data_IF_277493815402
#
_entry.id   IF_277493815402
#
_cell.length_a   1.000
_cell.length_b   1.000
_cell.length_c   1.000
_cell.angle_alpha   90.00
_cell.angle_beta   90.00
_cell.angle_gamma   90.00
#
_symmetry.space_group_name_H-M   'P 1'
#
loop_
_entity.id
_entity.type
_entity.pdbx_description
1 polymer ?
2 polymer ?
3 polymer ?
4 non-polymer ?
5 non-polymer ?
6 non-polymer ?
7 water ?
#
# COMPACT_ATOMS: atom_id res chain seq x y z
N UNK A 7 14.84 -4.72 -12.39
CA UNK A 7 16.20 -4.10 -12.38
C UNK A 7 16.14 -2.62 -11.97
N UNK A 8 15.07 -1.95 -12.39
CA UNK A 8 14.89 -0.54 -12.16
C UNK A 8 13.82 -0.28 -11.08
N UNK A 9 13.49 -1.31 -10.30
CA UNK A 9 12.43 -1.12 -9.30
C UNK A 9 12.76 0.00 -8.32
N UNK A 10 11.74 0.72 -7.88
CA UNK A 10 11.91 1.70 -6.82
C UNK A 10 12.61 2.99 -7.17
N UNK A 11 12.89 3.18 -8.47
CA UNK A 11 13.49 4.41 -8.96
C UNK A 11 12.43 5.12 -9.79
N UNK A 12 11.93 6.25 -9.28
CA UNK A 12 10.76 6.91 -9.89
C UNK A 12 11.18 7.75 -11.08
N UNK A 13 10.51 7.56 -12.22
CA UNK A 13 10.85 8.37 -13.41
C UNK A 13 10.90 9.87 -13.14
N UNK A 14 9.98 10.39 -12.33
CA UNK A 14 9.92 11.84 -12.10
C UNK A 14 10.74 12.36 -10.92
N UNK A 15 11.40 11.43 -10.24
CA UNK A 15 12.22 11.80 -9.08
C UNK A 15 13.61 11.21 -9.19
N UNK A 16 13.83 10.00 -8.67
CA UNK A 16 15.19 9.41 -8.71
C UNK A 16 15.83 9.39 -10.10
N UNK A 17 15.04 9.03 -11.11
CA UNK A 17 15.58 8.92 -12.48
C UNK A 17 16.13 10.26 -13.01
N UNK A 18 15.56 11.37 -12.52
CA UNK A 18 15.95 12.73 -12.93
C UNK A 18 16.70 13.47 -11.82
N UNK A 19 17.03 12.76 -10.74
CA UNK A 19 17.68 13.38 -9.58
C UNK A 19 16.90 14.59 -9.01
N UNK A 20 15.58 14.41 -8.87
CA UNK A 20 14.77 15.41 -8.20
C UNK A 20 14.22 14.72 -6.96
N UNK A 21 14.11 15.50 -5.88
CA UNK A 21 13.58 15.00 -4.61
C UNK A 21 12.17 15.48 -4.40
N UNK A 22 11.32 14.61 -3.86
CA UNK A 22 9.97 15.03 -3.51
C UNK A 22 10.01 15.87 -2.23
N UNK A 23 8.90 16.52 -1.93
CA UNK A 23 8.82 17.49 -0.82
C UNK A 23 9.05 16.95 0.60
N UNK A 24 8.86 15.65 0.83
CA UNK A 24 9.00 15.16 2.19
C UNK A 24 9.92 13.95 2.35
N UNK A 25 10.55 13.48 1.26
CA UNK A 25 11.41 12.31 1.40
C UNK A 25 12.55 12.53 2.40
N UNK A 26 13.01 13.78 2.53
CA UNK A 26 14.08 14.08 3.47
C UNK A 26 13.68 13.70 4.90
N UNK A 27 12.39 13.85 5.23
CA UNK A 27 11.86 13.47 6.54
C UNK A 27 12.14 11.99 6.82
N UNK A 28 12.01 11.15 5.79
CA UNK A 28 12.32 9.73 5.98
C UNK A 28 13.82 9.54 6.22
N UNK A 29 14.65 10.15 5.39
CA UNK A 29 16.09 10.01 5.53
C UNK A 29 16.55 10.44 6.92
N UNK A 30 16.02 11.56 7.38
CA UNK A 30 16.40 12.11 8.69
C UNK A 30 16.05 11.19 9.85
N UNK A 31 15.06 10.34 9.64
CA UNK A 31 14.62 9.40 10.69
C UNK A 31 15.49 8.14 10.72
N UNK A 32 16.31 7.93 9.69
CA UNK A 32 17.13 6.71 9.62
C UNK A 32 18.47 7.01 10.31
N UNK A 33 18.40 7.03 11.64
CA UNK A 33 19.51 7.47 12.48
C UNK A 33 20.53 6.41 12.91
N UNK A 34 20.16 5.14 12.82
CA UNK A 34 21.04 4.04 13.25
C UNK A 34 21.79 3.42 12.07
N UNK B 1 -6.56 8.50 3.85
CA UNK B 1 -5.43 9.04 4.68
C UNK B 1 -5.91 10.23 5.50
N UNK B 2 -5.68 10.13 6.81
CA UNK B 2 -6.02 11.21 7.74
C UNK B 2 -4.79 12.04 8.05
N UNK B 3 -4.94 13.37 7.97
CA UNK B 3 -3.85 14.29 8.28
C UNK B 3 -2.63 14.14 7.37
N UNK B 4 -2.88 13.77 6.11
CA UNK B 4 -1.82 13.67 5.12
C UNK B 4 -1.86 14.91 4.25
N UNK B 5 -1.27 14.81 3.06
CA UNK B 5 -1.29 15.91 2.10
C UNK B 5 -1.39 15.35 0.69
N UNK B 6 -1.69 16.21 -0.28
CA UNK B 6 -1.78 15.80 -1.67
C UNK B 6 -0.44 15.25 -2.13
N UNK B 7 -0.47 14.11 -2.80
CA UNK B 7 0.73 13.54 -3.39
C UNK B 7 1.21 14.44 -4.54
N UNK B 8 2.51 14.47 -4.80
CA UNK B 8 3.03 15.14 -5.99
C UNK B 8 2.80 14.23 -7.19
N UNK B 9 2.78 14.80 -8.39
CA UNK B 9 2.64 13.99 -9.59
C UNK B 9 3.81 13.00 -9.70
N UNK B 10 3.48 11.73 -9.91
CA UNK B 10 4.49 10.66 -10.07
C UNK B 10 5.23 10.31 -8.79
N UNK B 11 4.71 10.77 -7.64
CA UNK B 11 5.37 10.53 -6.33
C UNK B 11 5.30 9.07 -5.90
N UNK B 12 4.23 8.39 -6.31
CA UNK B 12 4.03 6.98 -5.93
C UNK B 12 3.56 6.21 -7.16
N UNK B 13 4.47 6.01 -8.14
CA UNK B 13 4.09 5.43 -9.43
C UNK B 13 3.74 3.95 -9.39
N UNK B 14 3.98 3.32 -8.24
CA UNK B 14 3.58 1.94 -8.01
C UNK B 14 2.18 1.88 -7.39
N UNK B 15 1.57 3.01 -7.10
CA UNK B 15 0.25 2.99 -6.47
C UNK B 15 -0.78 2.40 -7.42
N UNK B 16 -1.62 1.52 -6.88
CA UNK B 16 -2.66 0.90 -7.70
C UNK B 16 -3.98 1.08 -6.97
N UNK B 17 -5.05 1.27 -7.75
CA UNK B 17 -6.40 1.35 -7.19
C UNK B 17 -7.14 0.08 -7.57
N UNK B 18 -7.66 -0.64 -6.57
CA UNK B 18 -8.49 -1.82 -6.81
C UNK B 18 -9.89 -1.24 -6.98
N UNK B 19 -10.49 -1.52 -8.13
CA UNK B 19 -11.75 -0.88 -8.52
C UNK B 19 -12.81 -1.93 -8.81
N UNK B 20 -13.99 -1.75 -8.19
CA UNK B 20 -15.09 -2.67 -8.41
C UNK B 20 -15.78 -2.26 -9.71
N UNK B 21 -16.07 -3.24 -10.57
CA UNK B 21 -16.73 -2.98 -11.86
C UNK B 21 -18.14 -2.45 -11.72
N UNK B 22 -18.94 -3.09 -10.88
CA UNK B 22 -20.33 -2.68 -10.69
C UNK B 22 -20.84 -3.03 -9.30
N UNK B 23 -21.23 -2.00 -8.52
CA UNK B 23 -21.18 -0.59 -8.92
C UNK B 23 -19.73 -0.08 -8.93
N UNK B 24 -19.44 0.89 -9.78
CA UNK B 24 -18.09 1.44 -9.89
C UNK B 24 -17.69 2.15 -8.60
N UNK B 25 -16.71 1.58 -7.90
CA UNK B 25 -16.24 2.16 -6.64
C UNK B 25 -14.84 1.71 -6.25
N UNK B 26 -14.19 2.53 -5.44
CA UNK B 26 -12.87 2.20 -4.89
C UNK B 26 -13.07 1.05 -3.92
N UNK B 27 -12.28 -0.02 -4.08
CA UNK B 27 -12.35 -1.13 -3.14
C UNK B 27 -11.19 -1.07 -2.15
N UNK B 28 -10.01 -0.75 -2.66
CA UNK B 28 -8.82 -0.81 -1.81
C UNK B 28 -7.65 -0.25 -2.59
N UNK B 29 -6.54 -0.08 -1.88
CA UNK B 29 -5.28 0.27 -2.55
C UNK B 29 -4.55 -1.04 -2.86
N UNK B 30 -3.44 -0.91 -3.55
CA UNK B 30 -2.61 -2.03 -3.98
C UNK B 30 -1.34 -1.44 -4.52
N UNK B 31 -0.41 -2.28 -4.96
CA UNK B 31 0.86 -1.78 -5.50
C UNK B 31 1.37 -2.64 -6.64
N UNK B 32 2.13 -1.98 -7.52
CA UNK B 32 2.70 -2.62 -8.68
C UNK B 32 4.10 -3.12 -8.36
N UNK B 33 4.30 -4.42 -8.46
CA UNK B 33 5.63 -4.99 -8.17
C UNK B 33 6.38 -5.52 -9.41
N UNK B 34 5.69 -5.61 -10.55
CA UNK B 34 6.33 -5.96 -11.84
C UNK B 34 5.33 -5.59 -12.91
N UNK B 35 5.64 -5.85 -14.19
CA UNK B 35 4.69 -5.49 -15.23
C UNK B 35 3.43 -6.35 -15.25
N UNK B 36 3.43 -7.43 -14.47
CA UNK B 36 2.30 -8.37 -14.45
C UNK B 36 1.73 -8.68 -13.08
N UNK B 37 2.33 -8.14 -12.03
CA UNK B 37 1.89 -8.52 -10.68
C UNK B 37 1.59 -7.34 -9.79
N UNK B 38 0.47 -7.46 -9.06
CA UNK B 38 0.02 -6.43 -8.14
C UNK B 38 -0.15 -7.04 -6.76
N UNK B 39 0.32 -6.31 -5.75
CA UNK B 39 0.26 -6.77 -4.37
C UNK B 39 -0.82 -6.01 -3.61
N UNK B 40 -1.57 -6.72 -2.76
CA UNK B 40 -2.58 -6.07 -1.95
C UNK B 40 -2.78 -6.86 -0.64
N UNK B 41 -3.76 -6.44 0.14
CA UNK B 41 -4.13 -7.14 1.38
C UNK B 41 -5.16 -8.21 1.03
N UNK B 42 -4.99 -9.41 1.58
CA UNK B 42 -5.96 -10.49 1.40
C UNK B 42 -7.39 -10.03 1.72
N UNK B 43 -7.56 -9.25 2.79
CA UNK B 43 -8.89 -8.83 3.22
C UNK B 43 -9.61 -7.96 2.18
N UNK B 44 -8.86 -7.39 1.24
CA UNK B 44 -9.47 -6.62 0.16
C UNK B 44 -10.23 -7.52 -0.81
N UNK B 45 -9.87 -8.81 -0.83
CA UNK B 45 -10.45 -9.77 -1.78
C UNK B 45 -11.31 -10.82 -1.09
N UNK B 46 -10.92 -11.21 0.13
CA UNK B 46 -11.62 -12.26 0.86
C UNK B 46 -11.85 -11.88 2.31
N UNK B 47 -13.10 -11.70 2.69
CA UNK B 47 -13.45 -11.45 4.09
C UNK B 47 -14.86 -11.94 4.38
N UNK B 48 -14.99 -13.27 4.59
CA UNK B 48 -16.29 -13.90 4.84
C UNK B 48 -17.19 -13.22 5.88
N UNK B 49 -16.63 -12.70 7.01
CA UNK B 49 -17.50 -12.06 7.97
C UNK B 49 -18.36 -10.92 7.42
N UNK B 50 -17.88 -10.27 6.34
CA UNK B 50 -18.65 -9.21 5.69
C UNK B 50 -19.14 -9.61 4.31
N UNK B 51 -19.22 -10.93 4.08
CA UNK B 51 -19.66 -11.48 2.80
C UNK B 51 -18.88 -10.91 1.63
N UNK B 52 -17.55 -10.93 1.77
CA UNK B 52 -16.67 -10.47 0.69
C UNK B 52 -15.85 -11.64 0.20
N UNK B 53 -15.94 -11.91 -1.10
CA UNK B 53 -15.21 -12.97 -1.75
C UNK B 53 -15.21 -12.65 -3.24
N UNK B 54 -14.36 -11.70 -3.63
CA UNK B 54 -14.33 -11.29 -5.03
C UNK B 54 -13.67 -12.33 -5.93
N UNK B 55 -14.13 -12.40 -7.18
CA UNK B 55 -13.48 -13.23 -8.16
C UNK B 55 -12.79 -12.28 -9.16
N UNK B 56 -11.90 -12.81 -9.97
CA UNK B 56 -11.18 -12.01 -10.98
C UNK B 56 -12.08 -11.07 -11.77
N UNK B 57 -13.20 -11.60 -12.27
CA UNK B 57 -14.11 -10.81 -13.11
C UNK B 57 -14.83 -9.66 -12.44
N UNK B 58 -14.85 -9.64 -11.10
CA UNK B 58 -15.55 -8.59 -10.36
C UNK B 58 -14.74 -7.30 -10.29
N UNK B 59 -13.46 -7.39 -10.65
CA UNK B 59 -12.51 -6.31 -10.38
C UNK B 59 -11.68 -5.81 -11.54
N UNK B 60 -11.19 -4.59 -11.38
CA UNK B 60 -10.19 -4.04 -12.30
C UNK B 60 -9.11 -3.41 -11.45
N UNK B 61 -7.93 -3.23 -12.01
CA UNK B 61 -6.92 -2.43 -11.29
C UNK B 61 -6.63 -1.20 -12.14
N UNK B 62 -6.52 -0.04 -11.50
CA UNK B 62 -6.23 1.20 -12.21
C UNK B 62 -4.87 1.69 -11.73
N UNK B 63 -3.96 1.86 -12.70
CA UNK B 63 -2.57 2.14 -12.41
C UNK B 63 -2.15 3.48 -13.03
N UNK B 64 -1.27 4.20 -12.35
CA UNK B 64 -0.82 5.51 -12.83
C UNK B 64 -1.74 6.66 -12.44
N UNK B 65 -2.64 6.42 -11.47
CA UNK B 65 -3.60 7.43 -11.09
C UNK B 65 -3.13 8.48 -10.11
N UNK B 66 -3.83 9.60 -10.15
CA UNK B 66 -3.63 10.69 -9.23
C UNK B 66 -4.99 11.14 -8.71
N UNK B 67 -5.85 11.58 -9.62
CA UNK B 67 -7.21 11.92 -9.24
C UNK B 67 -7.94 10.67 -8.75
N UNK B 68 -8.73 10.80 -7.69
CA UNK B 68 -9.50 9.66 -7.17
C UNK B 68 -10.62 9.21 -8.13
N UNK B 69 -11.49 10.14 -8.51
CA UNK B 69 -12.69 9.80 -9.28
C UNK B 69 -12.60 9.97 -10.79
N UNK B 70 -11.72 10.85 -11.23
CA UNK B 70 -11.58 11.15 -12.65
C UNK B 70 -10.97 10.03 -13.48
N UNK B 71 -11.46 9.89 -14.72
CA UNK B 71 -10.83 8.95 -15.64
C UNK B 71 -9.66 9.74 -16.26
N UNK B 72 -8.44 9.32 -15.92
CA UNK B 72 -7.23 10.04 -16.32
C UNK B 72 -6.71 9.59 -17.68
N UNK B 73 -7.40 10.10 -18.70
CA UNK B 73 -7.11 9.78 -20.08
C UNK B 73 -5.65 10.06 -20.45
N UNK B 74 -5.01 9.11 -21.14
CA UNK B 74 -3.59 9.18 -21.60
C UNK B 74 -2.57 9.04 -20.46
N UNK B 75 -3.06 8.76 -19.26
CA UNK B 75 -2.18 8.66 -18.08
C UNK B 75 -2.37 7.31 -17.39
N UNK B 76 -3.56 7.10 -16.85
CA UNK B 76 -3.82 5.83 -16.17
C UNK B 76 -3.99 4.68 -17.17
N UNK B 77 -3.70 3.48 -16.68
CA UNK B 77 -3.94 2.27 -17.45
C UNK B 77 -4.83 1.38 -16.60
N UNK B 78 -5.85 0.80 -17.25
CA UNK B 78 -6.81 -0.07 -16.58
C UNK B 78 -6.55 -1.52 -17.00
N UNK B 79 -6.31 -2.38 -16.03
CA UNK B 79 -5.95 -3.77 -16.30
C UNK B 79 -6.97 -4.74 -15.72
N UNK B 80 -7.16 -5.85 -16.42
CA UNK B 80 -8.05 -6.91 -15.97
C UNK B 80 -7.23 -7.94 -15.25
N UNK B 81 -7.87 -8.69 -14.37
CA UNK B 81 -7.17 -9.72 -13.61
C UNK B 81 -7.24 -11.09 -14.24
N UNK B 82 -6.09 -11.75 -14.33
CA UNK B 82 -6.04 -13.14 -14.80
C UNK B 82 -6.31 -14.09 -13.64
N UNK B 83 -5.63 -13.86 -12.50
CA UNK B 83 -5.79 -14.74 -11.35
C UNK B 83 -5.47 -14.03 -10.03
N UNK B 84 -6.24 -14.35 -9.01
CA UNK B 84 -6.03 -13.86 -7.64
C UNK B 84 -5.40 -15.00 -6.85
N UNK B 85 -4.42 -14.67 -6.01
CA UNK B 85 -3.76 -15.66 -5.15
C UNK B 85 -3.76 -15.10 -3.73
N UNK B 86 -4.37 -15.85 -2.81
CA UNK B 86 -4.45 -15.38 -1.43
C UNK B 86 -3.55 -16.25 -0.58
N UNK B 87 -2.85 -15.68 0.42
CA UNK B 87 -1.99 -16.50 1.25
C UNK B 87 -2.82 -17.63 1.84
N UNK B 88 -2.34 -18.88 1.70
CA UNK B 88 -3.10 -20.04 2.23
C UNK B 88 -3.32 -20.02 3.75
N UNK B 89 -2.48 -19.29 4.48
CA UNK B 89 -2.63 -19.20 5.94
C UNK B 89 -3.13 -17.82 6.41
N UNK B 90 -3.71 -17.05 5.48
CA UNK B 90 -4.38 -15.80 5.83
C UNK B 90 -5.47 -16.07 6.87
N UNK B 91 -5.37 -15.41 8.01
CA UNK B 91 -6.28 -15.65 9.14
C UNK B 91 -7.40 -14.61 9.21
N UNK B 92 -8.42 -14.81 8.38
CA UNK B 92 -9.57 -13.91 8.37
C UNK B 92 -10.49 -14.18 9.55
N UNK B 93 -10.37 -15.36 10.14
CA UNK B 93 -11.27 -15.72 11.26
C UNK B 93 -10.97 -14.95 12.52
N UNK B 94 -9.69 -14.68 12.75
CA UNK B 94 -9.27 -14.02 13.97
C UNK B 94 -8.80 -12.59 13.78
N UNK B 95 -7.52 -12.44 13.43
CA UNK B 95 -6.86 -11.14 13.49
C UNK B 95 -6.21 -10.63 12.20
N UNK B 96 -6.54 -11.24 11.07
CA UNK B 96 -5.94 -10.85 9.77
C UNK B 96 -4.44 -11.16 9.66
N UNK B 97 -3.98 -12.14 10.43
CA UNK B 97 -2.60 -12.61 10.28
C UNK B 97 -2.34 -13.02 8.82
N UNK B 98 -1.17 -12.67 8.30
CA UNK B 98 -0.76 -12.97 6.92
C UNK B 98 -1.74 -12.34 5.91
N UNK B 99 -2.03 -11.05 6.10
CA UNK B 99 -2.98 -10.31 5.28
C UNK B 99 -2.30 -9.88 3.97
N UNK B 100 -2.21 -10.81 3.03
CA UNK B 100 -1.47 -10.57 1.79
C UNK B 100 -2.10 -11.36 0.63
N UNK B 101 -2.09 -10.75 -0.56
CA UNK B 101 -2.61 -11.40 -1.76
C UNK B 101 -1.90 -10.85 -2.97
N UNK B 102 -1.78 -11.66 -4.01
CA UNK B 102 -1.21 -11.24 -5.29
C UNK B 102 -2.27 -11.34 -6.38
N UNK B 103 -2.17 -10.45 -7.36
CA UNK B 103 -3.09 -10.46 -8.49
C UNK B 103 -2.26 -10.44 -9.76
N UNK B 104 -2.42 -11.44 -10.61
CA UNK B 104 -1.71 -11.49 -11.89
C UNK B 104 -2.57 -10.79 -12.93
N UNK B 105 -1.96 -9.91 -13.72
CA UNK B 105 -2.69 -9.15 -14.73
C UNK B 105 -2.81 -9.95 -16.02
N UNK B 106 -3.88 -9.72 -16.78
CA UNK B 106 -4.02 -10.42 -18.06
C UNK B 106 -2.93 -10.08 -19.05
N UNK B 107 -2.56 -8.81 -19.12
CA UNK B 107 -1.50 -8.36 -20.03
C UNK B 107 -0.53 -7.47 -19.26
N UNK B 108 0.75 -7.44 -19.68
CA UNK B 108 1.67 -6.56 -18.96
C UNK B 108 1.28 -5.08 -19.14
N UNK B 109 1.45 -4.29 -18.08
CA UNK B 109 1.17 -2.86 -18.15
C UNK B 109 2.44 -2.16 -18.63
N UNK B 110 2.28 -1.15 -19.47
CA UNK B 110 3.44 -0.41 -19.97
C UNK B 110 3.91 0.59 -18.92
N UNK B 111 5.21 0.57 -18.58
CA UNK B 111 5.74 1.55 -17.62
C UNK B 111 5.79 2.92 -18.28
N UNK B 112 5.67 3.97 -17.46
CA UNK B 112 5.66 5.35 -17.95
C UNK B 112 6.16 6.25 -16.81
N UNK B 113 6.08 7.57 -17.01
CA UNK B 113 6.42 8.51 -15.96
C UNK B 113 5.57 8.34 -14.70
N UNK B 114 4.38 7.76 -14.88
CA UNK B 114 3.38 7.65 -13.81
C UNK B 114 3.15 6.22 -13.32
N UNK B 115 3.77 5.25 -14.01
CA UNK B 115 3.59 3.82 -13.74
C UNK B 115 4.96 3.16 -13.66
N UNK B 116 5.28 2.63 -12.48
CA UNK B 116 6.60 2.05 -12.27
C UNK B 116 6.59 1.20 -11.01
N UNK B 117 7.26 0.03 -11.03
CA UNK B 117 7.19 -0.87 -9.86
C UNK B 117 8.03 -0.47 -8.65
N UNK B 118 7.55 -0.85 -7.47
CA UNK B 118 8.30 -0.65 -6.24
C UNK B 118 9.14 -1.92 -6.00
N UNK B 119 10.23 -1.80 -5.24
CA UNK B 119 11.04 -2.98 -4.92
C UNK B 119 10.47 -3.73 -3.72
N UNK B 120 10.75 -5.03 -3.64
CA UNK B 120 10.41 -5.79 -2.45
C UNK B 120 11.71 -6.00 -1.69
N UNK B 121 11.64 -5.93 -0.35
CA UNK B 121 12.83 -6.02 0.48
C UNK B 121 13.48 -7.40 0.56
N UNK B 122 14.81 -7.41 0.68
CA UNK B 122 15.51 -8.65 1.00
C UNK B 122 15.76 -8.62 2.50
N UNK B 123 16.33 -9.70 3.04
CA UNK B 123 16.52 -9.79 4.50
C UNK B 123 17.27 -8.61 5.09
N UNK B 124 18.32 -8.19 4.40
CA UNK B 124 19.19 -7.12 4.91
C UNK B 124 18.52 -5.75 4.94
N UNK B 125 17.81 -5.42 3.87
CA UNK B 125 17.12 -4.15 3.81
C UNK B 125 16.04 -4.12 4.90
N UNK B 126 15.34 -5.23 5.11
CA UNK B 126 14.33 -5.31 6.17
C UNK B 126 14.96 -5.10 7.55
N UNK B 127 16.06 -5.80 7.79
CA UNK B 127 16.75 -5.72 9.08
C UNK B 127 17.22 -4.29 9.37
N UNK B 128 17.77 -3.64 8.36
CA UNK B 128 18.28 -2.29 8.51
C UNK B 128 17.21 -1.21 8.66
N UNK B 129 16.09 -1.37 7.95
CA UNK B 129 15.08 -0.32 7.93
C UNK B 129 13.89 -0.47 8.87
N UNK B 130 13.54 -1.71 9.21
CA UNK B 130 12.38 -1.95 10.10
C UNK B 130 12.75 -1.79 11.55
N UNK B 131 12.98 -0.54 11.95
CA UNK B 131 13.39 -0.19 13.30
C UNK B 131 12.46 0.87 13.84
N UNK B 132 12.13 0.77 15.13
CA UNK B 132 11.29 1.77 15.78
C UNK B 132 11.88 3.17 15.57
N UNK B 133 11.03 4.12 15.20
CA UNK B 133 11.47 5.49 14.95
C UNK B 133 11.69 5.81 13.49
N UNK B 134 12.13 4.80 12.71
CA UNK B 134 12.34 4.97 11.26
C UNK B 134 10.99 5.18 10.61
N UNK B 135 10.91 6.18 9.73
CA UNK B 135 9.65 6.53 9.10
C UNK B 135 9.48 5.87 7.75
N UNK B 136 8.23 5.47 7.46
CA UNK B 136 7.85 4.98 6.14
C UNK B 136 6.78 5.94 5.64
N UNK B 137 6.24 5.63 4.46
CA UNK B 137 5.26 6.47 3.81
C UNK B 137 4.08 5.63 3.36
N UNK B 138 2.88 6.14 3.64
CA UNK B 138 1.63 5.47 3.27
C UNK B 138 0.88 6.39 2.33
N UNK B 139 0.30 5.80 1.28
CA UNK B 139 -0.43 6.54 0.27
C UNK B 139 -1.76 5.89 -0.02
N UNK B 140 -2.77 6.70 -0.35
CA UNK B 140 -4.06 6.10 -0.72
C UNK B 140 -5.15 7.11 -0.99
N UNK B 141 -6.28 6.62 -1.46
CA UNK B 141 -7.45 7.48 -1.74
C UNK B 141 -8.58 7.24 -0.75
N UNK B 142 -8.24 6.69 0.42
CA UNK B 142 -9.24 6.42 1.45
C UNK B 142 -9.71 7.66 2.18
N UNK B 143 -10.61 7.45 3.14
CA UNK B 143 -11.20 8.55 3.88
C UNK B 143 -10.20 9.51 4.56
N UNK B 144 -10.55 10.79 4.58
CA UNK B 144 -9.75 11.83 5.21
C UNK B 144 -10.02 11.87 6.72
N UNK B 145 -11.11 11.23 7.15
CA UNK B 145 -11.50 11.21 8.56
C UNK B 145 -12.26 9.93 8.88
N UNK B 146 -12.17 9.51 10.14
CA UNK B 146 -12.87 8.30 10.57
C UNK B 146 -14.39 8.41 10.40
N UNK B 147 -14.94 9.58 10.74
CA UNK B 147 -16.38 9.81 10.61
C UNK B 147 -16.71 10.69 9.41
N UNK B 155 -14.54 14.55 3.41
CA UNK B 155 -14.72 13.12 3.60
C UNK B 155 -13.78 12.29 2.74
N UNK B 156 -13.87 12.49 1.43
CA UNK B 156 -13.03 11.77 0.48
C UNK B 156 -12.12 12.73 -0.28
N UNK B 157 -10.90 12.29 -0.64
CA UNK B 157 -9.96 13.19 -1.30
C UNK B 157 -10.19 13.35 -2.80
N UNK B 158 -9.81 14.51 -3.33
CA UNK B 158 -9.85 14.74 -4.77
C UNK B 158 -8.69 14.00 -5.43
N UNK B 159 -7.53 14.00 -4.77
CA UNK B 159 -6.37 13.31 -5.31
C UNK B 159 -5.66 12.41 -4.27
N UNK B 160 -4.75 11.58 -4.77
CA UNK B 160 -3.95 10.68 -3.92
C UNK B 160 -3.36 11.42 -2.74
N UNK B 161 -3.47 10.84 -1.55
CA UNK B 161 -2.92 11.43 -0.34
C UNK B 161 -1.67 10.69 0.12
N UNK B 162 -0.81 11.39 0.82
CA UNK B 162 0.44 10.83 1.34
C UNK B 162 0.66 11.22 2.80
N UNK B 163 1.20 10.29 3.59
CA UNK B 163 1.58 10.61 4.97
C UNK B 163 2.81 9.80 5.36
N UNK B 164 3.78 10.44 6.04
CA UNK B 164 4.96 9.75 6.55
C UNK B 164 4.73 9.47 8.02
N UNK B 165 4.99 8.21 8.42
CA UNK B 165 4.72 7.75 9.77
C UNK B 165 5.85 6.89 10.34
N UNK B 166 6.19 7.08 11.61
CA UNK B 166 7.26 6.28 12.20
C UNK B 166 6.83 4.90 12.66
N UNK B 167 7.71 3.92 12.46
CA UNK B 167 7.49 2.56 12.93
C UNK B 167 7.52 2.63 14.47
N UNK B 168 6.62 1.88 15.11
CA UNK B 168 6.48 1.90 16.58
C UNK B 168 7.08 0.63 17.23
N UNK B 169 7.66 0.77 18.43
CA UNK B 169 8.19 -0.37 19.19
C UNK B 169 7.12 -1.44 19.36
N UNK B 170 7.51 -2.71 19.25
CA UNK B 170 6.55 -3.82 19.34
C UNK B 170 5.72 -3.86 20.63
N UNK B 171 6.35 -3.60 21.80
CA UNK B 171 5.56 -3.56 23.04
C UNK B 171 4.46 -2.50 23.03
N UNK B 172 4.75 -1.33 22.46
CA UNK B 172 3.80 -0.25 22.36
C UNK B 172 2.65 -0.66 21.43
N UNK B 173 2.98 -1.26 20.27
CA UNK B 173 1.95 -1.78 19.38
C UNK B 173 1.03 -2.73 20.16
N UNK B 174 1.63 -3.71 20.81
CA UNK B 174 0.85 -4.72 21.54
C UNK B 174 -0.03 -4.11 22.64
N UNK B 175 0.52 -3.14 23.36
CA UNK B 175 -0.21 -2.48 24.47
C UNK B 175 -1.31 -1.51 24.09
N UNK B 176 -1.42 -1.22 22.78
CA UNK B 176 -2.40 -0.29 22.28
C UNK B 176 -3.71 -0.97 21.93
N UNK B 177 -3.75 -2.30 21.96
CA UNK B 177 -4.90 -3.04 21.44
C UNK B 177 -5.17 -4.34 22.17
N UNK B 178 -6.39 -4.84 22.08
CA UNK B 178 -6.75 -6.14 22.64
C UNK B 178 -6.52 -7.26 21.63
N UNK B 179 -6.28 -6.89 20.36
CA UNK B 179 -6.06 -7.86 19.30
C UNK B 179 -4.70 -8.54 19.46
N UNK B 180 -4.63 -9.84 19.18
CA UNK B 180 -3.37 -10.57 19.23
C UNK B 180 -2.50 -10.13 18.03
N UNK B 181 -1.34 -9.58 18.32
CA UNK B 181 -0.42 -9.12 17.26
C UNK B 181 0.56 -10.24 16.96
N UNK B 182 0.89 -10.44 15.68
CA UNK B 182 1.82 -11.49 15.31
C UNK B 182 3.11 -10.91 14.71
N UNK B 183 4.09 -11.80 14.50
CA UNK B 183 5.36 -11.45 13.89
C UNK B 183 5.17 -11.04 12.43
N UNK B 184 3.99 -11.33 11.87
CA UNK B 184 3.71 -10.94 10.47
C UNK B 184 3.08 -9.56 10.36
N UNK B 185 3.10 -8.81 11.45
CA UNK B 185 2.54 -7.47 11.49
C UNK B 185 3.54 -6.53 12.13
N UNK B 186 3.46 -5.25 11.77
CA UNK B 186 4.18 -4.20 12.51
C UNK B 186 3.20 -3.03 12.58
N UNK B 187 3.43 -2.10 13.50
CA UNK B 187 2.54 -0.93 13.58
C UNK B 187 3.33 0.36 13.43
N UNK B 188 2.63 1.42 13.04
CA UNK B 188 3.26 2.71 12.79
C UNK B 188 2.32 3.85 13.13
N UNK B 189 2.92 5.00 13.44
CA UNK B 189 2.11 6.19 13.75
C UNK B 189 2.75 6.92 14.90
N UNK B 190 2.29 8.16 15.09
CA UNK B 190 2.79 8.99 16.18
C UNK B 190 2.07 8.67 17.49
N UNK B 191 2.80 8.86 18.58
CA UNK B 191 2.28 8.67 19.93
C UNK B 191 1.57 9.97 20.31
N UNK B 192 0.64 9.91 21.28
CA UNK B 192 -0.08 11.13 21.70
C UNK B 192 0.86 12.23 22.18
N UNK B 193 0.44 13.47 21.94
CA UNK B 193 1.18 14.67 22.36
C UNK B 193 2.53 14.82 21.63
N UNK B 194 2.78 13.94 20.66
CA UNK B 194 4.03 13.98 19.90
C UNK B 194 4.04 15.16 18.92
N UNK B 195 2.92 15.87 18.84
CA UNK B 195 2.79 17.07 18.03
C UNK B 195 2.41 16.86 16.57
N UNK B 196 2.59 15.63 16.09
CA UNK B 196 2.27 15.28 14.71
C UNK B 196 1.28 14.13 14.73
N UNK B 197 0.45 14.06 13.69
CA UNK B 197 -0.59 13.03 13.60
C UNK B 197 -0.55 12.37 12.21
N UNK B 198 -1.56 11.54 11.94
CA UNK B 198 -1.68 10.91 10.64
C UNK B 198 -1.89 9.40 10.71
N UNK B 199 -2.58 8.86 9.72
CA UNK B 199 -2.90 7.44 9.69
C UNK B 199 -3.56 7.13 8.36
N UNK B 200 -3.64 5.83 8.06
CA UNK B 200 -4.45 5.35 6.97
C UNK B 200 -5.88 5.28 7.48
N UNK B 201 -6.82 5.04 6.57
CA UNK B 201 -8.23 4.92 6.94
C UNK B 201 -8.96 4.08 5.90
N UNK B 202 -10.27 3.89 6.08
CA UNK B 202 -11.05 3.06 5.15
C UNK B 202 -10.78 3.47 3.71
N UNK B 203 -10.47 2.49 2.86
CA UNK B 203 -10.19 2.77 1.45
C UNK B 203 -8.70 2.76 1.13
N UNK B 204 -7.87 2.92 2.17
CA UNK B 204 -6.41 2.89 2.02
C UNK B 204 -5.86 1.48 2.16
N UNK B 205 -6.64 0.58 2.77
CA UNK B 205 -6.11 -0.76 3.01
C UNK B 205 -5.74 -1.45 1.70
N UNK B 206 -4.74 -2.31 1.76
CA UNK B 206 -4.20 -3.01 0.60
C UNK B 206 -3.05 -2.21 -0.02
N UNK B 207 -3.01 -0.90 0.23
CA UNK B 207 -1.95 -0.02 -0.30
C UNK B 207 -0.60 -0.21 0.41
N UNK B 208 0.44 0.45 -0.10
CA UNK B 208 1.80 0.26 0.38
C UNK B 208 2.30 1.18 1.47
N UNK B 209 3.12 0.61 2.35
CA UNK B 209 3.92 1.35 3.33
C UNK B 209 5.34 1.19 2.78
N UNK B 210 5.91 2.28 2.30
CA UNK B 210 7.23 2.22 1.64
C UNK B 210 8.31 2.98 2.41
N UNK B 211 9.57 2.60 2.17
CA UNK B 211 10.72 3.29 2.77
C UNK B 211 11.76 3.50 1.69
N UNK B 212 12.48 4.60 1.75
CA UNK B 212 13.53 4.81 0.75
C UNK B 212 14.88 4.41 1.33
N UNK B 213 15.49 3.39 0.75
CA UNK B 213 16.75 2.90 1.27
C UNK B 213 17.82 4.00 1.17
N UNK B 214 18.47 4.32 2.29
CA UNK B 214 19.57 5.31 2.22
C UNK B 214 20.85 4.72 1.63
N UNK B 215 20.86 3.40 1.42
CA UNK B 215 21.98 2.66 0.85
C UNK B 215 22.01 2.73 -0.65
N UNK B 216 20.85 2.51 -1.30
CA UNK B 216 20.83 2.48 -2.76
C UNK B 216 19.80 3.42 -3.40
N UNK B 217 19.18 4.24 -2.55
CA UNK B 217 18.23 5.27 -2.95
C UNK B 217 17.00 4.73 -3.71
N UNK B 218 16.64 3.49 -3.42
CA UNK B 218 15.46 2.85 -4.03
C UNK B 218 14.34 2.72 -3.00
N UNK B 219 13.11 2.80 -3.49
CA UNK B 219 11.96 2.63 -2.61
C UNK B 219 11.62 1.16 -2.50
N UNK B 220 11.40 0.72 -1.25
CA UNK B 220 11.02 -0.65 -0.95
C UNK B 220 9.69 -0.68 -0.26
N UNK B 221 8.87 -1.67 -0.61
CA UNK B 221 7.58 -1.78 0.08
C UNK B 221 7.76 -2.70 1.28
N UNK B 222 7.75 -2.11 2.47
CA UNK B 222 7.97 -2.88 3.68
C UNK B 222 6.67 -3.41 4.28
N UNK B 223 5.56 -2.73 4.00
CA UNK B 223 4.28 -3.13 4.61
C UNK B 223 3.12 -2.97 3.68
N UNK B 224 2.00 -3.60 4.06
CA UNK B 224 0.74 -3.42 3.35
C UNK B 224 -0.24 -2.88 4.37
N UNK B 225 -0.94 -1.81 4.03
CA UNK B 225 -1.97 -1.27 4.95
C UNK B 225 -2.95 -2.39 5.28
N UNK B 226 -2.98 -2.82 6.55
CA UNK B 226 -3.79 -3.98 6.94
C UNK B 226 -5.02 -3.66 7.80
N UNK B 227 -4.82 -3.10 8.98
CA UNK B 227 -5.96 -2.81 9.85
C UNK B 227 -5.68 -1.75 10.89
N UNK B 228 -6.78 -1.19 11.41
CA UNK B 228 -6.69 -0.21 12.48
C UNK B 228 -8.02 -0.24 13.20
N UNK B 229 -8.01 0.28 14.41
CA UNK B 229 -9.24 0.43 15.20
C UNK B 229 -9.53 1.92 15.13
N UNK B 230 -10.34 2.28 14.15
CA UNK B 230 -10.61 3.69 13.88
C UNK B 230 -9.45 4.23 13.06
N UNK B 231 -9.40 5.55 12.88
CA UNK B 231 -8.34 6.18 12.09
C UNK B 231 -7.81 7.39 12.85
N UNK B 232 -6.48 7.41 13.05
CA UNK B 232 -5.79 8.54 13.67
C UNK B 232 -6.28 8.84 15.09
N UNK B 233 -6.65 7.80 15.83
CA UNK B 233 -7.04 7.98 17.23
C UNK B 233 -5.80 8.08 18.10
N UNK B 234 -5.84 8.95 19.12
CA UNK B 234 -4.71 9.04 20.05
C UNK B 234 -4.58 7.70 20.75
N UNK B 235 -3.34 7.22 20.87
CA UNK B 235 -3.10 5.96 21.56
C UNK B 235 -3.28 4.70 20.74
N UNK B 236 -3.70 4.87 19.49
CA UNK B 236 -3.91 3.75 18.56
C UNK B 236 -2.90 3.90 17.41
N UNK B 237 -2.64 2.81 16.70
CA UNK B 237 -1.64 2.78 15.64
C UNK B 237 -2.16 1.92 14.52
N UNK B 238 -1.76 2.25 13.30
CA UNK B 238 -2.15 1.45 12.15
C UNK B 238 -1.24 0.23 12.10
N UNK B 239 -1.81 -0.88 11.63
CA UNK B 239 -1.09 -2.14 11.53
C UNK B 239 -0.93 -2.53 10.08
N UNK B 240 0.27 -3.04 9.79
CA UNK B 240 0.71 -3.35 8.44
C UNK B 240 1.23 -4.76 8.30
N UNK B 241 0.89 -5.40 7.19
CA UNK B 241 1.42 -6.71 6.90
C UNK B 241 2.93 -6.57 6.67
N UNK B 242 3.70 -7.43 7.33
CA UNK B 242 5.16 -7.41 7.24
C UNK B 242 5.59 -8.12 5.96
N UNK B 243 5.86 -7.34 4.91
CA UNK B 243 6.10 -7.92 3.60
C UNK B 243 7.27 -8.88 3.56
N UNK B 244 8.39 -8.51 4.18
CA UNK B 244 9.53 -9.41 4.14
C UNK B 244 9.25 -10.78 4.77
N UNK B 245 8.50 -10.80 5.87
CA UNK B 245 8.18 -12.06 6.55
C UNK B 245 7.41 -13.02 5.64
N UNK B 246 6.71 -12.49 4.65
CA UNK B 246 5.89 -13.31 3.76
C UNK B 246 6.47 -13.46 2.35
N UNK B 247 7.75 -13.07 2.19
CA UNK B 247 8.37 -13.06 0.87
C UNK B 247 8.54 -14.47 0.28
N UNK B 248 8.71 -15.46 1.15
CA UNK B 248 8.84 -16.87 0.69
C UNK B 248 7.59 -17.24 -0.13
N UNK B 249 6.41 -16.94 0.40
CA UNK B 249 5.16 -17.18 -0.32
C UNK B 249 5.08 -16.34 -1.60
N UNK B 250 5.40 -15.04 -1.51
CA UNK B 250 5.40 -14.18 -2.69
C UNK B 250 6.22 -14.81 -3.83
N UNK B 251 7.45 -15.20 -3.51
CA UNK B 251 8.37 -15.74 -4.50
C UNK B 251 7.85 -17.05 -5.08
N UNK B 252 7.26 -17.89 -4.22
CA UNK B 252 6.71 -19.18 -4.64
C UNK B 252 5.62 -18.99 -5.68
N UNK B 253 4.73 -18.02 -5.44
CA UNK B 253 3.63 -17.74 -6.37
C UNK B 253 4.16 -17.21 -7.70
N UNK B 254 5.09 -16.27 -7.65
CA UNK B 254 5.66 -15.69 -8.85
C UNK B 254 6.49 -16.73 -9.62
N UNK B 255 7.27 -17.54 -8.90
CA UNK B 255 8.08 -18.58 -9.54
C UNK B 255 7.24 -19.65 -10.23
N UNK B 256 6.13 -20.03 -9.59
CA UNK B 256 5.25 -21.06 -10.13
C UNK B 256 4.28 -20.59 -11.20
N UNK B 257 3.70 -19.40 -11.03
CA UNK B 257 2.67 -18.92 -11.95
C UNK B 257 3.09 -17.76 -12.86
N UNK B 258 4.31 -17.25 -12.67
CA UNK B 258 4.81 -16.13 -13.47
C UNK B 258 5.19 -16.55 -14.88
N UNK C 1 -20.11 10.39 -8.47
CA UNK C 1 -18.76 10.45 -7.85
C UNK C 1 -17.71 10.06 -8.90
N UNK C 2 -17.64 8.77 -9.24
CA UNK C 2 -16.67 8.28 -10.23
C UNK C 2 -17.06 8.52 -11.67
N UNK C 3 -16.12 9.06 -12.44
CA UNK C 3 -16.33 9.26 -13.86
C UNK C 3 -16.31 7.88 -14.51
N UNK C 4 -17.19 7.67 -15.49
CA UNK C 4 -17.30 6.39 -16.17
C UNK C 4 -16.04 6.08 -16.98
N UNK C 5 -15.60 4.83 -16.90
CA UNK C 5 -14.41 4.40 -17.63
C UNK C 5 -14.82 3.84 -19.00
N UNK C 6 -13.91 3.87 -19.99
CA UNK C 6 -14.23 3.34 -21.31
C UNK C 6 -14.81 1.92 -21.22
N UNK C 7 -15.92 1.70 -21.94
CA UNK C 7 -16.66 0.43 -21.95
C UNK C 7 -15.80 -0.81 -22.24
N UNK C 8 -14.70 -0.62 -22.98
CA UNK C 8 -13.80 -1.71 -23.32
C UNK C 8 -13.25 -2.43 -22.09
N UNK C 10 -14.95 -2.95 -19.33
CA UNK C 10 -16.06 -3.60 -18.60
C UNK C 10 -16.62 -4.86 -19.28
#
# INVERSE_FOLDING_TARGET
TFGSGEADCGLRPLFEKKSLEDKTERELLESYIDGR
IVEGSDAEIGMSPWQVMLFRKSPQELLCGASLISDRWVLTAAHCLLYPPWDKNFTENDLLVRIGKHSRTRYERNIEKISMLEKIYIHPRYNWRENLDRDIALMKLKKPVAFSDYIHPVCLPDRETAASLLQAGYKGRVTGWGNLKETWTANVGKGQPSVLQVVNLPIVERPVCKDSTRIRITDNMFCAGYKPDEGKRGDACEGDSGGPFVMKSPFNNRWYQMGIVSWGEGCDRDGKYGFYTHVFRLKKWIQKVIDQFGE
DFEEIPEEXL
#
